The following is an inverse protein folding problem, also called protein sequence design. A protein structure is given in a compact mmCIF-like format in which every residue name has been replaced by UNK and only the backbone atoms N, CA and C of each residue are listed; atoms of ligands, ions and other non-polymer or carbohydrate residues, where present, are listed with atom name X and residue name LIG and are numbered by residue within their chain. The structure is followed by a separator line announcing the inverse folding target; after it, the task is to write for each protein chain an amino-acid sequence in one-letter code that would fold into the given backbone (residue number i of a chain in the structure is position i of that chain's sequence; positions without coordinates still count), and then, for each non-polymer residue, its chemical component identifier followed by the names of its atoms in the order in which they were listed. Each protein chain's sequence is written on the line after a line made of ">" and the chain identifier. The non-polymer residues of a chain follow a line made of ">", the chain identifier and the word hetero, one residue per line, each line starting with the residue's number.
data_IF_919594874840
#
_entry.id   IF_919594874840
#
_cell.length_a   1.000
_cell.length_b   1.000
_cell.length_c   1.000
_cell.angle_alpha   90.00
_cell.angle_beta   90.00
_cell.angle_gamma   90.00
#
_symmetry.space_group_name_H-M   'P 1'
#
loop_
_entity.id
_entity.type
_entity.pdbx_description
1 polymer ?
#
# COMPACT_ATOMS: atom_id res chain seq x y z
N UNK A 1 -41.77 -27.21 -11.00
CA UNK A 1 -41.35 -26.47 -10.18
C UNK A 1 -39.60 -25.97 -10.59
N UNK A 2 -39.98 -24.78 -12.51
CA UNK A 2 -39.02 -24.87 -12.62
C UNK A 2 -38.78 -23.23 -11.81
N UNK A 3 -37.34 -23.09 -10.95
CA UNK A 3 -37.04 -22.29 -10.58
C UNK A 3 -36.40 -21.18 -11.38
N UNK A 4 -37.04 -20.12 -11.98
CA UNK A 4 -36.37 -18.90 -12.64
C UNK A 4 -34.90 -18.53 -12.46
N UNK A 5 -33.79 -19.27 -12.84
CA UNK A 5 -32.79 -18.87 -12.88
C UNK A 5 -32.56 -16.82 -12.53
N UNK A 6 -32.79 -16.58 -11.34
CA UNK A 6 -32.45 -15.22 -11.29
C UNK A 6 -30.64 -14.82 -11.73
N UNK A 7 -31.21 -14.07 -12.76
CA UNK A 7 -29.93 -13.46 -13.48
C UNK A 7 -28.93 -12.69 -12.31
N UNK A 8 -27.50 -13.17 -11.66
CA UNK A 8 -27.03 -12.25 -10.97
C UNK A 8 -26.81 -11.30 -11.62
N UNK A 9 -27.20 -9.83 -11.15
CA UNK A 9 -26.35 -8.56 -11.45
C UNK A 9 -24.73 -8.56 -11.44
N UNK A 10 -24.53 -7.78 -12.51
CA UNK A 10 -22.90 -7.43 -12.91
C UNK A 10 -22.64 -6.40 -11.95
N UNK A 11 -21.31 -6.24 -11.70
CA UNK A 11 -20.67 -5.16 -10.35
C UNK A 11 -20.29 -4.52 -11.33
N UNK A 12 -20.62 -3.48 -10.84
CA UNK A 12 -20.65 -1.98 -10.82
C UNK A 12 -18.75 -1.78 -11.32
N UNK A 13 -18.47 -1.16 -12.63
CA UNK A 13 -16.79 -0.97 -13.42
C UNK A 13 -16.44 0.20 -12.59
N UNK A 14 -15.38 -0.35 -12.36
CA UNK A 14 -14.38 1.31 -11.75
C UNK A 14 -14.56 2.13 -13.29
N UNK A 15 -15.05 3.31 -12.48
CA UNK A 15 -14.53 4.23 -13.37
C UNK A 15 -12.87 4.38 -13.82
N UNK A 16 -13.06 5.22 -15.01
CA UNK A 16 -11.62 5.19 -15.80
C UNK A 16 -10.78 6.03 -14.79
N UNK A 17 -11.68 7.28 -14.30
CA UNK A 17 -11.02 8.36 -13.19
C UNK A 17 -10.26 7.87 -11.53
N UNK A 18 -11.57 6.93 -11.53
CA UNK A 18 -10.63 5.59 -10.25
C UNK A 18 -9.96 5.41 -10.40
N UNK A 19 -9.30 4.68 -11.29
CA UNK A 19 -8.81 3.67 -11.87
C UNK A 19 -7.30 5.05 -11.96
N UNK A 20 -7.40 5.67 -12.46
CA UNK A 20 -6.29 7.00 -12.45
C UNK A 20 -5.69 7.85 -10.86
N UNK A 21 -6.75 7.75 -10.02
CA UNK A 21 -6.54 7.63 -9.07
C UNK A 21 -5.93 6.90 -7.77
N UNK A 22 -6.46 5.89 -8.14
CA UNK A 22 -5.97 4.85 -7.59
C UNK A 22 -4.23 4.49 -8.42
N UNK A 23 -4.47 4.73 -9.09
CA UNK A 23 -2.56 4.57 -9.71
C UNK A 23 -1.55 5.52 -9.17
N UNK A 24 -2.53 6.95 -9.26
CA UNK A 24 -1.51 7.79 -8.91
C UNK A 24 -1.02 7.98 -7.22
N UNK A 25 -1.87 7.73 -6.23
CA UNK A 25 -1.46 6.95 -4.99
C UNK A 25 -0.72 5.89 -4.64
N UNK A 26 -1.19 5.22 -5.99
CA UNK A 26 0.20 3.81 -5.33
C UNK A 26 1.67 3.75 -5.64
N UNK A 27 1.71 4.90 -7.22
CA UNK A 27 2.90 5.34 -7.58
C UNK A 27 3.35 6.16 -6.17
N UNK A 28 2.63 7.25 -5.46
CA UNK A 28 3.54 7.83 -4.39
C UNK A 28 3.57 7.15 -3.67
N UNK A 29 2.77 6.28 -2.93
CA UNK A 29 3.33 5.14 -2.17
C UNK A 29 4.55 4.05 -2.71
N UNK A 30 4.65 3.56 -3.80
CA UNK A 30 6.02 3.00 -4.10
C UNK A 30 7.53 4.25 -4.04
N UNK A 31 7.00 5.31 -4.26
CA UNK A 31 8.00 6.23 -4.59
C UNK A 31 8.46 6.52 -3.04
N UNK A 32 7.53 6.91 -2.29
CA UNK A 32 8.16 7.14 -0.87
C UNK A 32 8.39 5.87 -0.28
N UNK A 33 8.06 4.67 -0.07
CA UNK A 33 8.71 3.60 -0.18
C UNK A 33 9.97 3.12 -0.71
N UNK A 34 10.23 3.47 -1.55
CA UNK A 34 11.63 3.41 -2.79
C UNK A 34 12.91 4.76 -2.42
N UNK A 35 12.25 5.74 -1.66
CA UNK A 35 13.25 6.58 -1.04
C UNK A 35 13.78 6.12 -0.05
N UNK A 36 12.56 5.94 0.95
CA UNK A 36 13.10 5.29 2.45
C UNK A 36 13.76 4.18 2.33
N UNK A 37 13.87 2.86 1.45
CA UNK A 37 14.52 1.71 1.35
C UNK A 37 16.01 2.06 0.94
N UNK A 38 16.03 3.24 -0.26
CA UNK A 38 17.34 3.87 -0.60
C UNK A 38 18.13 4.32 0.53
N UNK A 39 17.35 5.36 0.91
CA UNK A 39 18.11 5.77 2.34
C UNK A 39 18.92 4.75 3.07
N UNK A 40 17.86 3.93 3.52
CA UNK A 40 17.92 2.41 4.91
C UNK A 40 19.52 1.83 4.19
N UNK A 41 19.35 1.79 3.10
CA UNK A 41 20.56 0.80 2.29
C UNK A 41 21.39 1.85 2.26
N UNK A 42 21.58 3.25 1.91
CA UNK A 42 22.85 3.80 1.63
C UNK A 42 23.67 4.38 3.16
N UNK A 43 22.84 3.99 4.59
CA UNK A 43 23.08 3.91 5.66
C UNK A 43 24.11 2.58 6.36
N UNK A 44 23.02 1.40 5.77
CA UNK A 44 23.62 0.21 6.47
C UNK A 44 24.53 -0.87 5.64
N UNK A 45 25.15 -0.28 4.23
CA UNK A 45 24.95 -1.40 3.30
C UNK A 45 27.09 -1.01 3.27
N UNK A 46 27.35 -0.20 4.30
CA UNK A 46 29.06 -0.37 4.60
C UNK A 46 29.17 -1.13 6.26
N UNK A 47 30.65 -1.69 5.44
CA UNK A 47 31.20 -2.03 6.79
C UNK A 47 31.94 -1.07 7.95
N UNK A 48 31.08 -0.98 8.45
CA UNK A 48 31.29 -0.32 10.05
C UNK A 48 30.35 1.08 9.99
N UNK A 49 28.98 0.98 10.32
CA UNK A 49 28.32 2.02 10.73
C UNK A 49 28.62 3.66 10.80
N UNK A 50 29.30 4.40 9.88
CA UNK A 50 29.56 5.58 9.65
C UNK A 50 28.87 6.53 10.49
N UNK A 51 29.34 7.24 11.75
CA UNK A 51 28.75 7.83 12.67
C UNK A 51 27.72 8.93 11.66
N UNK A 52 28.45 9.84 10.50
CA UNK A 52 27.90 10.68 10.01
C UNK A 52 26.45 10.23 9.39
N UNK A 53 26.40 9.11 8.79
CA UNK A 53 25.60 8.37 8.09
C UNK A 53 23.83 7.79 9.31
N UNK A 54 23.95 7.47 10.27
CA UNK A 54 23.57 7.12 11.39
C UNK A 54 22.91 8.11 11.76
N UNK A 55 23.87 9.52 11.88
CA UNK A 55 23.35 11.18 12.27
C UNK A 55 22.25 11.53 11.09
N UNK A 56 23.04 11.08 9.84
CA UNK A 56 21.64 11.29 8.48
C UNK A 56 20.62 10.48 8.44
N UNK A 57 20.38 9.40 9.14
CA UNK A 57 19.38 8.65 9.09
C UNK A 57 18.16 9.40 10.42
N UNK A 58 18.79 9.16 11.19
CA UNK A 58 17.82 10.04 12.40
C UNK A 58 17.27 11.52 12.30
N UNK A 59 18.12 12.31 11.09
CA UNK A 59 17.16 13.58 10.89
C UNK A 59 16.31 13.76 9.80
N UNK A 60 16.94 12.73 8.70
CA UNK A 60 15.85 11.97 7.36
C UNK A 60 14.40 11.51 8.33
N UNK A 61 14.49 10.87 8.72
CA UNK A 61 13.45 10.10 9.61
C UNK A 61 12.49 11.15 10.47
N UNK A 62 13.16 12.10 11.42
CA UNK A 62 12.53 13.31 12.39
C UNK A 62 11.91 14.43 10.86
N UNK A 63 13.19 14.53 9.66
CA UNK A 63 12.46 15.52 8.82
C UNK A 63 11.02 15.16 8.08
N UNK A 64 10.98 14.17 7.83
CA UNK A 64 10.00 12.90 7.12
C UNK A 64 8.73 13.20 7.93
N UNK A 65 9.02 12.78 9.70
CA UNK A 65 7.76 12.95 10.58
C UNK A 65 7.50 14.18 10.64
N UNK A 66 8.32 15.21 10.59
CA UNK A 66 7.98 16.75 10.46
C UNK A 66 7.62 17.31 9.44
N UNK A 67 7.45 16.94 7.68
CA UNK A 67 7.32 17.28 6.58
C UNK A 67 5.95 18.04 6.51
N UNK A 68 5.62 19.36 6.54
CA UNK A 68 4.61 19.82 6.82
C UNK A 68 3.20 19.61 5.44
N UNK A 69 4.79 19.73 4.27
CA UNK A 69 3.47 19.02 2.99
C UNK A 69 2.98 17.86 2.54
N UNK A 70 4.23 16.99 3.33
CA UNK A 70 3.68 15.50 2.96
C UNK A 70 2.62 15.19 3.74
N UNK A 71 2.67 15.75 5.00
CA UNK A 71 1.74 15.21 6.21
C UNK A 71 0.65 15.89 5.60
N UNK A 72 0.37 17.44 5.09
CA UNK A 72 -0.85 17.84 4.79
C UNK A 72 -1.53 16.94 3.09
N UNK A 73 -0.90 16.81 2.69
CA UNK A 73 -0.99 16.00 1.73
C UNK A 73 -1.91 14.50 1.86
N UNK A 74 -1.06 14.03 2.41
CA UNK A 74 -0.82 12.85 3.51
C UNK A 74 -2.45 12.91 4.09
N UNK A 75 -2.78 14.16 4.68
CA UNK A 75 -3.77 13.93 5.60
C UNK A 75 -5.09 14.15 4.39
N UNK A 76 -4.78 15.07 4.05
CA UNK A 76 -6.01 15.12 2.89
C UNK A 76 -6.51 14.09 1.86
N UNK A 77 -5.41 13.35 1.86
CA UNK A 77 -5.51 11.70 1.07
C UNK A 77 -6.11 11.24 2.17
N UNK A 78 -6.21 10.70 3.68
CA UNK A 78 -6.52 10.03 4.68
C UNK A 78 -8.05 10.53 4.67
N UNK A 79 -8.58 11.50 4.69
CA UNK A 79 -9.84 11.72 5.08
C UNK A 79 -11.19 11.00 4.14
N UNK A 80 -10.82 10.83 3.16
CA UNK A 80 -11.62 9.80 2.60
C UNK A 80 -11.50 8.13 2.99
N UNK A 81 -10.21 8.02 3.36
CA UNK A 81 -9.74 6.78 3.50
C UNK A 81 -10.72 6.02 4.17
N UNK A 82 -11.85 6.23 5.46
CA UNK A 82 -12.93 5.56 5.48
C UNK A 82 -13.95 4.90 4.44
N UNK A 83 -14.14 6.02 4.18
CA UNK A 83 -14.80 5.58 2.70
C UNK A 83 -14.62 4.43 1.71
N UNK A 84 -13.07 4.79 1.41
CA UNK A 84 -13.01 3.75 0.60
C UNK A 84 -12.27 2.56 0.80
N UNK A 85 -12.09 2.73 1.84
CA UNK A 85 -11.84 1.10 2.92
C UNK A 85 -13.15 0.23 2.75
N UNK A 86 -14.47 1.30 3.50
CA UNK A 86 -16.22 0.46 3.76
C UNK A 86 -16.30 0.25 2.00
N UNK A 87 -16.02 0.81 0.76
CA UNK A 87 -16.05 0.33 -0.49
C UNK A 87 -15.22 -1.14 -0.69
N UNK A 88 -14.44 -1.13 -0.20
CA UNK A 88 -13.16 -2.21 -0.80
C UNK A 88 -13.77 -3.23 -0.06
N UNK A 89 -14.13 -3.30 1.54
CA UNK A 89 -14.33 -3.89 2.39
C UNK A 89 -15.59 -4.84 1.94
N UNK A 90 -16.75 -3.92 1.11
CA UNK A 90 -18.03 -4.49 0.72
C UNK A 90 -17.88 -4.75 -0.55
N UNK A 91 -17.37 -4.74 -1.79
CA UNK A 91 -16.58 -5.09 -3.18
C UNK A 91 -16.23 -6.56 -2.54
N UNK A 92 -15.13 -6.91 -1.66
CA UNK A 92 -14.41 -8.25 -1.51
C UNK A 92 -15.84 -9.02 -0.72
N UNK A 93 -16.20 -8.59 0.02
CA UNK A 93 -17.55 -9.55 0.74
C UNK A 93 -18.32 -9.86 -0.61
N UNK A 94 -18.72 -8.92 -1.44
CA UNK A 94 -19.39 -9.32 -2.71
C UNK A 94 -18.91 -10.62 -3.29
N UNK A 95 -17.68 -10.40 -3.60
CA UNK A 95 -16.77 -11.59 -4.36
C UNK A 95 -16.62 -12.82 -3.35
N UNK A 96 -16.74 -12.78 -2.44
CA UNK A 96 -16.62 -13.97 -1.28
C UNK A 96 -18.05 -14.45 -1.39
N UNK A 97 -18.98 -14.30 -1.31
CA UNK A 97 -20.20 -14.52 -1.27
C UNK A 97 -21.15 -14.61 -2.77
N UNK A 98 -20.40 -14.23 -3.56
CA UNK A 98 -20.80 -14.09 -5.02
C UNK A 98 -22.14 -13.28 -5.17
N UNK A 99 -22.48 -12.31 -4.43
CA UNK A 99 -23.88 -11.38 -4.58
C UNK A 99 -23.76 -10.86 -6.00
N UNK A 100 -23.19 -10.31 -6.34
CA UNK A 100 -22.57 -10.46 -7.99
C UNK A 100 -21.70 -10.99 -8.87
N UNK A 101 -22.14 -10.47 -9.81
CA UNK A 101 -21.33 -11.43 -11.29
C UNK A 101 -19.81 -10.58 -11.47
N UNK A 102 -19.31 -11.16 -11.17
CA UNK A 102 -17.74 -10.47 -11.99
C UNK A 102 -16.79 -11.76 -12.57
N UNK A 103 -16.12 -11.34 -13.82
CA UNK A 103 -14.94 -12.27 -13.52
C UNK A 103 -13.84 -12.72 -12.23
N UNK A 104 -13.37 -13.57 -12.56
CA UNK A 104 -12.53 -14.59 -11.85
C UNK A 104 -11.28 -13.66 -11.65
N UNK A 105 -10.97 -12.61 -12.09
CA UNK A 105 -9.49 -11.50 -12.19
C UNK A 105 -10.43 -10.53 -11.27
N UNK A 106 -11.10 -10.03 -11.43
CA UNK A 106 -11.83 -9.31 -11.00
C UNK A 106 -12.36 -9.77 -8.92
N UNK A 107 -12.83 -10.90 -9.10
CA UNK A 107 -13.24 -11.58 -7.91
C UNK A 107 -11.63 -11.62 -6.71
N UNK A 108 -10.93 -12.08 -7.84
CA UNK A 108 -9.21 -12.37 -6.99
C UNK A 108 -8.66 -11.04 -6.40
N UNK A 109 -8.87 -10.50 -7.21
CA UNK A 109 -7.98 -8.73 -7.62
C UNK A 109 -8.96 -8.43 -6.04
N UNK A 110 -10.31 -7.70 -5.88
CA UNK A 110 -10.93 -7.74 -5.26
C UNK A 110 -10.70 -7.93 -3.79
N UNK A 111 -10.65 -9.25 -3.40
CA UNK A 111 -10.29 -10.27 -2.12
C UNK A 111 -8.64 -10.01 -2.11
N UNK A 112 -7.76 -9.71 -3.09
CA UNK A 112 -6.33 -9.47 -2.81
C UNK A 112 -6.10 -8.26 -2.10
N UNK A 113 -6.62 -7.18 -2.97
CA UNK A 113 -6.78 -5.56 -2.13
C UNK A 113 -7.27 -5.73 -0.92
N UNK A 114 -7.65 -6.16 -0.10
CA UNK A 114 -8.41 -6.26 0.90
C UNK A 114 -7.13 -6.72 1.95
N UNK A 115 -6.98 -8.22 1.31
CA UNK A 115 -5.90 -9.03 2.17
C UNK A 115 -4.67 -7.97 2.33
N UNK A 116 -4.15 -7.38 0.94
CA UNK A 116 -3.19 -6.79 0.96
C UNK A 116 -2.92 -5.62 1.93
N UNK A 117 -4.10 -4.86 2.09
CA UNK A 117 -3.90 -3.41 2.67
C UNK A 117 -4.34 -3.56 3.65
N UNK A 118 -5.33 -4.37 4.05
CA UNK A 118 -6.01 -4.16 5.81
C UNK A 118 -5.52 -5.11 6.15
N UNK A 119 -4.97 -6.41 5.58
CA UNK A 119 -4.12 -7.59 6.29
C UNK A 119 -2.63 -7.51 6.22
N UNK A 120 -1.88 -6.99 5.34
CA UNK A 120 -0.92 -7.16 5.22
C UNK A 120 0.09 -5.20 5.60
N UNK A 121 -0.36 -4.21 4.81
CA UNK A 121 0.16 -2.96 4.79
C UNK A 121 -0.37 -2.14 5.97
N UNK A 122 -1.45 -2.28 6.52
CA UNK A 122 -2.37 -1.62 7.51
C UNK A 122 -1.45 -2.32 8.37
N UNK A 123 -1.28 -3.62 9.03
CA UNK A 123 -0.83 -3.92 10.28
C UNK A 123 0.91 -3.62 10.41
N UNK A 124 1.22 -3.72 9.17
CA UNK A 124 3.00 -3.64 9.16
C UNK A 124 3.79 -2.10 9.19
N UNK A 125 2.49 -1.30 9.26
CA UNK A 125 2.96 0.09 9.29
C UNK A 125 2.86 0.87 10.90
N UNK A 126 1.83 0.16 11.22
CA UNK A 126 1.37 0.35 12.93
C UNK A 126 2.36 -0.19 13.50
N UNK A 127 2.78 -1.68 13.53
CA UNK A 127 3.40 -2.63 14.49
C UNK A 127 4.57 -2.60 13.96
N UNK A 128 5.31 -1.92 12.85
CA UNK A 128 6.54 -2.12 12.48
C UNK A 128 7.27 -1.26 12.29
N UNK A 129 6.84 -0.38 11.13
CA UNK A 129 7.26 0.62 10.00
C UNK A 129 7.60 1.69 11.47
N UNK A 130 6.23 2.55 12.00
CA UNK A 130 6.37 3.49 12.43
C UNK A 130 7.56 3.14 13.79
N UNK A 131 7.27 2.09 14.52
CA UNK A 131 8.37 1.96 15.92
C UNK A 131 9.33 1.87 15.62
N UNK A 132 10.01 1.41 14.17
CA UNK A 132 11.15 1.60 13.94
C UNK A 132 11.56 2.63 13.90
N UNK A 133 11.15 3.20 13.01
CA UNK A 133 11.32 4.99 12.71
C UNK A 133 11.36 6.04 13.62
N UNK A 134 10.56 5.43 14.82
CA UNK A 134 10.69 6.79 15.66
C UNK A 134 11.66 5.99 16.84
N UNK A 135 12.24 4.80 16.89
CA UNK A 135 13.57 3.93 17.65
C UNK A 135 14.60 4.55 17.06
N UNK A 136 14.71 4.74 15.61
CA UNK A 136 15.75 5.38 14.44
C UNK A 136 15.66 6.89 15.64
N UNK A 137 14.71 7.72 15.10
CA UNK A 137 14.60 8.99 15.73
C UNK A 137 15.04 9.48 16.67
N UNK A 138 14.67 8.60 18.09
CA UNK A 138 15.50 8.65 19.49
C UNK A 138 17.07 8.32 19.61
N UNK A 139 17.40 7.06 18.95
CA UNK A 139 18.50 6.53 19.31
C UNK A 139 19.75 6.80 18.32
N UNK A 140 19.41 7.26 17.32
CA UNK A 140 20.27 8.32 16.00
C UNK A 140 20.26 9.61 16.56
N UNK A 141 20.55 10.46 17.76
CA UNK A 141 21.11 11.41 17.87
C UNK A 141 22.51 11.59 17.81
N UNK A 142 22.90 13.19 17.81
CA UNK A 142 24.65 13.06 18.21
C UNK A 142 25.25 12.54 19.66
N UNK A 143 24.22 12.85 20.48
CA UNK A 143 25.07 12.21 21.98
C UNK A 143 25.16 10.73 21.69
N UNK A 144 23.74 10.10 21.51
CA UNK A 144 23.96 8.91 20.87
C UNK A 144 24.63 7.97 20.01
N UNK A 145 25.02 8.68 19.33
CA UNK A 145 26.22 8.47 18.21
C UNK A 145 27.08 8.28 18.03
N UNK A 146 28.19 9.03 18.90
CA UNK A 146 29.41 9.15 19.90
C UNK A 146 29.60 8.59 21.01
N UNK A 147 28.40 8.23 21.89
CA UNK A 147 28.76 7.73 23.19
C UNK A 147 28.00 6.21 23.10
N UNK A 148 27.07 5.94 22.09
CA UNK A 148 26.52 4.42 22.60
C UNK A 148 25.83 4.20 20.58
N UNK A 149 26.54 4.32 19.79
CA UNK A 149 26.73 3.70 18.03
C UNK A 149 25.71 2.28 18.19
N UNK A 150 26.12 1.34 18.87
CA UNK A 150 25.74 0.03 18.60
C UNK A 150 23.93 0.22 18.86
N UNK A 151 23.25 1.23 19.94
CA UNK A 151 21.79 0.85 19.82
C UNK A 151 21.30 1.69 18.52
N UNK A 152 21.56 2.49 17.98
CA UNK A 152 21.53 3.28 16.73
C UNK A 152 21.59 2.72 15.64
N UNK A 153 23.08 1.68 15.65
CA UNK A 153 23.27 0.76 14.31
C UNK A 153 22.48 -0.38 14.48
N UNK A 154 21.63 -0.77 15.80
CA UNK A 154 20.71 -2.27 15.77
C UNK A 154 19.31 -1.37 15.14
N UNK A 155 19.27 -0.39 15.69
CA UNK A 155 17.37 0.04 15.07
C UNK A 155 17.72 0.51 13.77
N UNK A 156 18.72 0.94 13.30
CA UNK A 156 18.69 1.24 11.64
C UNK A 156 18.63 -0.29 10.87
N UNK A 157 19.49 -1.26 11.36
CA UNK A 157 19.61 -2.72 11.07
C UNK A 157 17.89 -3.08 10.33
N UNK A 158 17.11 -2.82 11.81
CA UNK A 158 15.74 -3.29 10.80
C UNK A 158 15.00 -2.55 9.72
N UNK A 159 14.74 -1.49 9.69
CA UNK A 159 14.52 -0.68 8.51
C UNK A 159 14.63 -1.09 7.11
N UNK A 160 15.23 -1.57 6.86
CA UNK A 160 15.51 -1.77 5.04
C UNK A 160 14.82 -2.98 5.27
N UNK A 161 14.72 -3.96 6.28
CA UNK A 161 13.73 -5.15 5.77
C UNK A 161 12.42 -4.96 5.80
N UNK A 162 11.79 -4.13 6.34
CA UNK A 162 10.44 -3.90 6.67
C UNK A 162 10.46 -2.40 5.56
N UNK A 163 11.21 -1.51 5.01
CA UNK A 163 10.97 -1.10 3.92
C UNK A 163 10.75 -1.54 2.57
N UNK A 164 11.46 -2.84 2.30
CA UNK A 164 11.47 -3.38 1.08
C UNK A 164 10.38 -4.27 0.83
N UNK A 165 9.71 -5.14 2.04
CA UNK A 165 8.21 -5.92 2.37
C UNK A 165 7.23 -4.41 1.79
N UNK A 166 7.09 -3.22 2.71
CA UNK A 166 6.51 -2.57 2.20
C UNK A 166 6.45 -1.95 0.61
N UNK A 167 7.71 -2.00 0.18
CA UNK A 167 7.81 -1.29 -1.05
C UNK A 167 6.90 -2.61 -2.06
N UNK A 168 7.25 -4.02 -1.86
CA UNK A 168 6.92 -4.97 -2.32
C UNK A 168 4.93 -4.86 -2.35
N UNK A 169 4.86 -4.86 -1.23
CA UNK A 169 3.55 -4.80 -0.80
C UNK A 169 2.42 -3.75 -1.54
N UNK A 170 3.51 -2.53 -2.18
CA UNK A 170 2.53 -1.19 -2.47
C UNK A 170 2.73 -1.67 -3.98
N UNK A 171 3.74 -2.23 -4.86
CA UNK A 171 4.22 -2.68 -6.26
C UNK A 171 2.43 -4.04 -6.55
N UNK A 172 2.23 -5.01 -5.03
CA UNK A 172 1.35 -5.90 -5.32
C UNK A 172 0.06 -5.13 -5.18
N UNK A 173 -0.46 -4.02 -4.78
CA UNK A 173 -1.55 -3.36 -4.46
C UNK A 173 -2.34 -2.16 -5.95
N UNK A 174 -0.41 -1.48 -6.66
CA UNK A 174 -0.96 -1.39 -8.21
C UNK A 174 -1.71 -2.24 -8.58
N UNK A 175 -0.37 -3.93 -8.59
CA UNK A 175 -1.23 -4.91 -9.55
C UNK A 175 -2.12 -5.19 -9.41
N UNK A 176 -2.65 -5.25 -8.60
CA UNK A 176 -4.35 -5.37 -7.93
C UNK A 176 -5.43 -4.55 -8.95
N UNK A 177 -5.12 -3.41 -8.88
CA UNK A 177 -5.32 -2.02 -9.61
C UNK A 177 -5.85 -2.00 -10.81
N UNK A 178 -4.71 -3.16 -11.60
CA UNK A 178 -4.25 -2.96 -12.98
C UNK A 178 -5.42 -4.32 -13.20
N UNK A 179 -5.09 -5.31 -12.16
CA UNK A 179 -5.81 -6.88 -12.82
C UNK A 179 -7.80 -6.20 -12.32
N UNK A 180 -7.80 -5.65 -11.49
CA UNK A 180 -9.51 -5.21 -11.61
C UNK A 180 -9.70 -4.40 -13.18
N UNK A 181 -8.90 -3.46 -13.47
CA UNK A 181 -9.38 -2.75 -14.58
C UNK A 181 -9.58 -3.57 -15.70
N UNK A 182 -8.36 -4.68 -15.98
CA UNK A 182 -8.48 -5.20 -17.00
C UNK A 182 -9.98 -6.40 -16.70
N UNK A 183 -10.47 -6.71 -15.53
CA UNK A 183 -11.29 -7.34 -15.02
C UNK A 183 -12.64 -6.73 -15.76
N UNK A 184 -12.34 -5.83 -15.18
CA UNK A 184 -13.59 -4.67 -16.31
C UNK A 184 -13.99 -4.70 -17.49
N UNK A 185 -12.87 -4.79 -18.35
CA UNK A 185 -12.60 -4.76 -19.44
C UNK A 185 -13.18 -5.73 -20.48
N UNK A 186 -13.35 -6.68 -19.83
CA UNK A 186 -13.88 -8.23 -20.23
C UNK A 186 -14.96 -8.69 -20.17
N UNK A 187 -15.52 -7.94 -18.81
CA UNK A 187 -16.95 -8.05 -18.30
C UNK A 187 -17.52 -6.76 -19.10
N UNK A 188 -17.36 -5.83 -20.02
CA UNK A 188 -18.04 -5.06 -20.91
C UNK A 188 -18.33 -5.55 -21.93
N UNK A 189 -17.03 -6.29 -22.56
CA UNK A 189 -16.48 -7.01 -23.87
C UNK A 189 -18.27 -8.16 -23.99
N UNK A 190 -17.92 -9.36 -22.45
CA UNK A 190 -19.31 -10.17 -22.50
C UNK A 190 -20.44 -9.60 -22.63
N UNK A 191 -20.77 -8.39 -21.22
CA UNK A 191 -21.96 -8.01 -22.05
C UNK A 191 -22.60 -7.14 -23.36
N UNK A 192 -21.48 -6.99 -23.90
CA UNK A 192 -21.44 -6.04 -25.40
C UNK A 192 -22.58 -7.11 -26.43
N UNK A 193 -21.18 -8.42 -26.15
CA UNK A 193 -21.95 -9.57 -26.95
C UNK A 193 -22.97 -10.21 -26.54
N UNK A 194 -23.68 -10.31 -25.52
CA UNK A 194 -24.83 -10.93 -25.41
C UNK A 194 -25.66 -10.09 -26.09
N UNK A 195 -25.57 -9.15 -25.91
CA UNK A 195 -26.91 -7.90 -26.25
C UNK A 195 -26.79 -8.16 -28.13
N UNK A 196 -25.71 -9.01 -28.16
CA UNK A 196 -25.95 -9.04 -30.26
C UNK A 196 -26.63 -10.03 -30.74
N UNK A 197 -26.93 -10.92 -29.84
CA UNK A 197 -27.26 -12.06 -30.21
C UNK A 197 -28.79 -11.88 -29.82
N UNK A 198 -29.77 -11.13 -29.24
CA UNK A 198 -30.75 -11.18 -29.08
C UNK A 198 -31.38 -10.37 -30.34
#
# INVERSE_FOLDING_TARGET
>A
MTTKEETKKWKDNIPVVGFGISCGINMMMITTCLFDYSVDLYVVNEEGFEPSRLLFLGEYYRWRGSAPVLGTVLSAILLPLPFVLFGMIRDCLRSVFGWEQATLLRHIADIGTVCTLLGCILPMVITKVIPAQDDVIEQCTEEHVYGVRENCATAAKELPQQHLVMLILNIAMLGWDVAKYIGNRREIEAVSNSKKVE
#
